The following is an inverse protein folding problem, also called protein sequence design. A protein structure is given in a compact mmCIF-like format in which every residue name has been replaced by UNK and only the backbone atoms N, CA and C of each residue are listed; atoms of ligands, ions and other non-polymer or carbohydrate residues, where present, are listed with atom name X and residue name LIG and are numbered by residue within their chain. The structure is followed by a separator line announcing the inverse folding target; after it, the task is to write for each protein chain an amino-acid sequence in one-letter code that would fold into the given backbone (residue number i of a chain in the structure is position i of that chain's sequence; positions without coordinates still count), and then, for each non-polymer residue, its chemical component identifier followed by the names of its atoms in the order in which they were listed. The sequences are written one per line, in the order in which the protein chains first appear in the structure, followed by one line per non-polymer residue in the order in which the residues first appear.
data_IF_315739132260
#
_entry.id   IF_315739132260
#
_cell.length_a   1.000
_cell.length_b   1.000
_cell.length_c   1.000
_cell.angle_alpha   90.00
_cell.angle_beta   90.00
_cell.angle_gamma   90.00
#
_symmetry.space_group_name_H-M   'P 1'
#
loop_
_entity.id
_entity.type
_entity.pdbx_description
1 polymer ?
#
# COMPACT_ATOMS: atom_id res chain seq x y z
N UNK A 1 8.63 11.20 -23.54
CA UNK A 1 8.60 12.33 -22.48
C UNK A 1 9.95 11.48 -21.34
N UNK A 2 10.71 12.84 -20.95
CA UNK A 2 12.24 12.39 -20.40
C UNK A 2 11.81 12.13 -18.78
N UNK A 3 12.44 11.25 -17.85
CA UNK A 3 12.02 11.41 -16.30
C UNK A 3 12.41 12.62 -15.77
N UNK A 4 13.56 13.21 -16.68
CA UNK A 4 13.52 14.55 -16.24
C UNK A 4 12.57 16.17 -16.29
N UNK A 5 11.89 15.40 -17.45
CA UNK A 5 10.21 16.48 -17.80
C UNK A 5 9.20 16.42 -16.39
N UNK A 6 9.64 14.85 -15.85
CA UNK A 6 8.40 14.50 -15.03
C UNK A 6 8.56 14.87 -13.48
N UNK A 7 10.01 15.55 -13.10
CA UNK A 7 10.72 15.39 -12.07
C UNK A 7 10.44 17.07 -11.75
N UNK A 8 10.95 17.60 -12.55
CA UNK A 8 10.35 19.00 -12.76
C UNK A 8 8.88 19.86 -12.74
N UNK A 9 7.98 18.79 -13.65
CA UNK A 9 6.81 18.90 -13.01
C UNK A 9 6.16 19.01 -11.85
N UNK A 10 6.42 17.64 -10.99
CA UNK A 10 6.35 17.41 -9.59
C UNK A 10 6.88 18.26 -8.83
N UNK A 11 8.12 18.39 -8.70
CA UNK A 11 8.68 19.67 -8.61
C UNK A 11 8.24 20.75 -8.11
N UNK A 12 7.81 21.19 -9.28
CA UNK A 12 7.00 22.54 -9.47
C UNK A 12 5.46 22.74 -8.31
N UNK A 13 4.84 21.52 -8.59
CA UNK A 13 3.69 21.63 -7.89
C UNK A 13 3.68 21.13 -6.25
N UNK A 14 5.11 20.43 -6.03
CA UNK A 14 5.30 20.56 -4.60
C UNK A 14 5.49 21.60 -4.23
N UNK A 15 6.55 22.53 -4.84
CA UNK A 15 7.07 23.63 -4.60
C UNK A 15 5.73 25.00 -4.06
N UNK A 16 4.81 24.90 -4.65
CA UNK A 16 3.34 25.26 -4.67
C UNK A 16 2.70 25.09 -3.34
N UNK A 17 2.44 24.07 -3.55
CA UNK A 17 1.58 22.81 -2.53
C UNK A 17 2.53 23.57 -0.60
N UNK A 18 3.78 23.50 -0.70
CA UNK A 18 4.25 23.63 0.16
C UNK A 18 5.26 24.74 0.81
N UNK A 19 5.31 26.41 -0.10
CA UNK A 19 5.91 27.53 -0.16
C UNK A 19 7.19 27.13 -0.20
N UNK A 20 7.72 25.95 -0.54
CA UNK A 20 8.87 25.36 -0.77
C UNK A 20 9.99 26.13 -1.91
N UNK A 21 11.48 26.51 -1.82
CA UNK A 21 12.18 26.98 -2.86
C UNK A 21 12.15 25.11 -3.70
N UNK A 22 12.04 26.24 -5.20
CA UNK A 22 12.12 24.54 -6.23
C UNK A 22 13.05 23.63 -6.28
N UNK A 23 14.58 24.32 -5.95
CA UNK A 23 15.18 23.11 -5.29
C UNK A 23 15.17 22.71 -4.72
N UNK A 24 14.95 22.99 -3.43
CA UNK A 24 14.12 21.57 -2.45
C UNK A 24 13.40 20.96 -2.80
N UNK A 25 12.40 21.48 -3.38
CA UNK A 25 11.37 21.08 -3.93
C UNK A 25 11.79 19.15 -4.48
N UNK A 26 12.72 19.58 -5.52
CA UNK A 26 13.12 19.01 -6.29
C UNK A 26 14.22 17.70 -5.85
N UNK A 27 14.63 18.22 -4.74
CA UNK A 27 15.37 17.24 -3.81
C UNK A 27 14.56 16.47 -3.14
N UNK A 28 13.27 17.25 -2.75
CA UNK A 28 12.13 16.25 -1.92
C UNK A 28 11.15 15.01 -2.67
N UNK A 29 11.16 15.44 -3.34
CA UNK A 29 10.15 14.51 -5.10
C UNK A 29 11.62 13.41 -5.50
N UNK A 30 13.07 14.35 -5.47
CA UNK A 30 13.98 13.22 -5.99
C UNK A 30 14.23 11.87 -5.00
N UNK A 31 14.18 12.44 -3.16
CA UNK A 31 14.27 11.93 -2.45
C UNK A 31 12.84 10.78 -1.94
N UNK A 32 12.52 11.02 -2.28
CA UNK A 32 10.60 10.31 -2.33
C UNK A 32 10.62 9.53 -3.16
N UNK A 33 10.89 9.60 -4.71
CA UNK A 33 11.41 9.40 -5.61
C UNK A 33 12.08 7.81 -5.75
N UNK A 34 13.21 7.94 -5.08
CA UNK A 34 14.24 6.80 -4.49
C UNK A 34 14.09 6.29 -3.40
N UNK A 35 13.02 6.74 -2.36
CA UNK A 35 12.65 6.25 -1.13
C UNK A 35 11.47 5.27 -2.08
N UNK A 36 10.96 5.79 -3.43
CA UNK A 36 9.72 4.43 -3.93
C UNK A 36 10.18 3.77 -4.21
N UNK A 37 11.55 3.56 -4.76
CA UNK A 37 12.22 2.55 -5.33
C UNK A 37 12.67 1.27 -3.91
N UNK A 38 12.69 1.86 -2.91
CA UNK A 38 13.65 1.35 -1.74
C UNK A 38 12.30 0.33 -1.15
N UNK A 39 11.30 1.04 -1.65
CA UNK A 39 9.91 0.39 -0.43
C UNK A 39 8.71 -0.74 -1.60
N UNK A 40 9.36 -0.15 -3.20
CA UNK A 40 8.70 -1.04 -3.99
C UNK A 40 8.70 -2.59 -3.85
N UNK A 41 9.67 -3.50 -3.64
CA UNK A 41 9.54 -4.50 -3.59
C UNK A 41 9.06 -5.05 -2.23
N UNK A 42 8.50 -4.26 -0.97
CA UNK A 42 7.99 -4.56 0.22
C UNK A 42 6.86 -4.20 -0.59
N UNK A 43 6.01 -3.23 -0.97
CA UNK A 43 4.65 -3.45 -1.52
C UNK A 43 3.87 -4.32 -2.09
N UNK A 44 4.72 -4.83 -3.55
CA UNK A 44 4.70 -5.59 -4.32
C UNK A 44 4.70 -7.16 -3.46
N UNK A 45 5.19 -7.33 -2.13
CA UNK A 45 5.38 -8.41 -1.20
C UNK A 45 4.24 -8.97 -0.83
N UNK A 46 3.71 -7.13 -0.31
CA UNK A 46 2.24 -6.95 0.56
C UNK A 46 1.05 -7.55 -0.59
N UNK A 47 1.48 -6.88 -1.31
CA UNK A 47 -0.62 -7.09 -3.04
C UNK A 47 -0.39 -8.44 -2.49
N UNK A 48 1.39 -9.61 -3.09
CA UNK A 48 1.21 -10.68 -3.46
C UNK A 48 0.15 -11.25 -2.08
N UNK A 49 0.93 -10.94 -1.04
CA UNK A 49 0.46 -11.45 0.30
C UNK A 49 -0.93 -11.61 0.53
N UNK A 50 -1.48 -10.49 0.09
CA UNK A 50 -2.80 -9.99 0.32
C UNK A 50 -3.68 -10.74 -0.84
N UNK A 51 -3.28 -10.78 -1.69
CA UNK A 51 -4.00 -11.31 -2.96
C UNK A 51 -3.53 -13.27 -2.89
N UNK A 52 -2.54 -13.46 -2.52
CA UNK A 52 -2.19 -14.76 -2.74
C UNK A 52 -2.09 -15.71 -1.22
N UNK A 53 -1.41 -15.32 -0.38
CA UNK A 53 -1.55 -15.51 0.63
C UNK A 53 -2.81 -15.35 1.58
N UNK A 54 -3.89 -15.66 0.97
CA UNK A 54 -5.21 -15.40 1.47
C UNK A 54 -5.82 -14.18 2.23
N UNK A 55 -5.35 -13.17 2.70
CA UNK A 55 -5.70 -11.95 3.32
C UNK A 55 -6.94 -11.24 2.94
N UNK A 56 -7.12 -11.34 1.84
CA UNK A 56 -8.38 -10.84 1.37
C UNK A 56 -9.54 -11.46 0.80
N UNK A 57 -9.34 -12.92 0.70
CA UNK A 57 -10.43 -13.75 0.40
C UNK A 57 -11.26 -14.36 1.16
N UNK A 58 -11.33 -13.81 2.22
CA UNK A 58 -12.53 -13.75 2.85
C UNK A 58 -13.49 -12.66 3.13
N UNK A 59 -13.04 -11.19 2.33
CA UNK A 59 -13.88 -10.48 1.99
C UNK A 59 -14.04 -10.02 0.76
N UNK A 60 -13.45 -11.16 -0.03
CA UNK A 60 -13.18 -10.19 -1.67
C UNK A 60 -12.72 -11.32 -2.61
N UNK A 61 -13.61 -11.46 -3.74
CA UNK A 61 -13.32 -12.31 -4.70
C UNK A 61 -12.37 -11.62 -5.27
N UNK A 62 -11.31 -12.19 -6.13
CA UNK A 62 -10.27 -11.87 -6.73
C UNK A 62 -10.49 -11.96 -8.65
N UNK A 63 -10.74 -11.07 -9.00
CA UNK A 63 -11.20 -10.79 -10.46
C UNK A 63 -10.04 -11.16 -11.36
N UNK A 64 -9.21 -10.46 -11.29
CA UNK A 64 -8.18 -10.18 -12.08
C UNK A 64 -6.63 -10.39 -11.49
N UNK A 65 -5.76 -10.70 -11.78
CA UNK A 65 -4.86 -10.87 -11.01
C UNK A 65 -3.16 -11.00 -11.94
N UNK A 66 -1.91 -9.79 -12.15
CA UNK A 66 -1.14 -10.23 -12.96
C UNK A 66 0.59 -10.70 -12.63
N UNK A 67 0.06 -11.27 -11.31
CA UNK A 67 0.93 -11.80 -10.65
C UNK A 67 2.09 -11.13 -9.83
N UNK A 68 1.90 -9.88 -9.89
CA UNK A 68 3.15 -8.92 -9.18
C UNK A 68 2.12 -7.18 -8.38
N UNK A 69 1.55 -6.90 -9.50
CA UNK A 69 1.38 -5.13 -9.24
C UNK A 69 0.21 -4.59 -9.34
N UNK A 70 -0.69 -5.42 -9.96
CA UNK A 70 -2.53 -5.15 -9.97
C UNK A 70 -2.96 -6.04 -10.27
N UNK A 71 -4.21 -6.21 -9.36
CA UNK A 71 -5.39 -6.79 -8.66
C UNK A 71 -6.63 -6.42 -9.20
N UNK A 72 -7.82 -6.95 -10.00
CA UNK A 72 -9.23 -6.64 -9.65
C UNK A 72 -10.02 -7.31 -9.15
N UNK A 73 -10.53 -6.87 -7.84
CA UNK A 73 -11.35 -7.18 -7.40
C UNK A 73 -12.87 -7.11 -6.87
N UNK A 74 -13.81 -7.68 -6.23
CA UNK A 74 -15.41 -7.48 -6.05
C UNK A 74 -15.08 -8.03 -4.67
N UNK A 75 -15.63 -6.78 -3.29
CA UNK A 75 -16.07 -7.19 -2.30
C UNK A 75 -17.61 -7.85 -2.03
N UNK A 76 -17.65 -7.93 -1.18
CA UNK A 76 -18.95 -8.66 -1.05
C UNK A 76 -19.87 -7.74 -1.35
N UNK A 77 -19.96 -6.63 -1.06
CA UNK A 77 -21.22 -5.67 -0.85
C UNK A 77 -21.14 -5.83 -2.80
N UNK A 78 -20.50 -6.18 -3.28
CA UNK A 78 -20.28 -6.27 -4.79
C UNK A 78 -19.57 -5.25 -5.90
N UNK A 79 -19.12 -4.35 -5.16
CA UNK A 79 -18.24 -3.17 -5.64
C UNK A 79 -16.84 -3.56 -5.91
N UNK A 80 -16.88 -2.90 -7.26
CA UNK A 80 -15.14 -3.63 -8.12
C UNK A 80 -14.11 -2.48 -7.72
N UNK A 81 -13.16 -2.93 -7.37
CA UNK A 81 -11.98 -2.29 -6.93
C UNK A 81 -10.56 -2.60 -7.70
N UNK A 82 -9.65 -1.47 -8.11
CA UNK A 82 -8.69 -2.17 -8.75
C UNK A 82 -7.21 -1.75 -7.62
N UNK A 83 -6.43 -2.89 -7.22
CA UNK A 83 -5.59 -2.69 -6.54
C UNK A 83 -4.33 -2.59 -7.14
N UNK A 84 -3.66 -1.51 -7.21
CA UNK A 84 -1.95 -1.69 -7.50
C UNK A 84 -0.97 -1.54 -6.57
N UNK A 85 0.66 -1.45 -6.67
CA UNK A 85 1.61 -2.08 -6.19
C UNK A 85 1.34 0.34 -5.58
N UNK A 86 1.70 0.93 -6.52
CA UNK A 86 1.13 2.43 -6.11
C UNK A 86 0.22 2.88 -4.76
N UNK A 87 -0.20 2.41 -5.37
CA UNK A 87 -1.63 2.38 -4.12
C UNK A 87 -0.98 1.45 -2.66
N UNK A 88 -0.69 0.49 -2.73
CA UNK A 88 -0.26 -0.03 -1.12
C UNK A 88 0.92 0.60 -1.08
N UNK A 89 1.32 0.98 -1.97
CA UNK A 89 2.91 1.88 -1.49
C UNK A 89 2.40 3.26 -0.54
N UNK A 90 1.52 4.08 -1.15
CA UNK A 90 0.89 5.11 -0.16
C UNK A 90 0.87 4.58 1.15
N UNK A 91 -0.16 3.41 1.32
CA UNK A 91 -0.46 2.92 2.88
C UNK A 91 0.82 2.04 3.69
N UNK A 92 1.22 1.60 3.08
CA UNK A 92 3.07 1.24 3.61
C UNK A 92 3.72 2.57 4.00
N UNK A 93 4.01 3.70 3.39
CA UNK A 93 4.62 5.09 3.37
C UNK A 93 3.86 5.38 4.57
N UNK A 94 2.59 5.89 4.41
CA UNK A 94 1.82 6.36 5.41
C UNK A 94 1.87 5.57 6.71
N UNK A 95 2.23 4.16 6.86
CA UNK A 95 2.31 3.85 8.57
C UNK A 95 3.65 3.74 8.68
N UNK A 96 4.77 3.34 7.95
CA UNK A 96 6.04 3.89 8.22
C UNK A 96 6.34 4.91 9.08
N UNK A 97 5.99 6.12 8.52
CA UNK A 97 5.55 7.66 8.50
C UNK A 97 5.29 7.37 10.48
N UNK A 98 3.79 7.09 10.38
CA UNK A 98 3.17 6.73 11.72
C UNK A 98 3.71 6.22 12.75
N UNK A 99 4.93 4.62 12.88
CA UNK A 99 5.59 4.57 13.29
C UNK A 99 7.25 4.41 12.83
N UNK A 100 7.88 5.46 12.97
CA UNK A 100 9.64 5.06 13.06
C UNK A 100 10.35 4.45 13.26
N UNK A 101 9.98 3.56 14.16
CA UNK A 101 10.75 1.94 14.47
C UNK A 101 10.51 0.97 13.85
N UNK A 102 9.48 0.92 12.97
CA UNK A 102 9.05 -0.28 11.99
C UNK A 102 9.69 -0.12 10.73
N UNK A 103 10.53 -1.22 10.69
CA UNK A 103 11.20 -1.98 9.42
C UNK A 103 10.07 -2.00 8.18
N UNK A 104 10.43 -1.93 6.91
CA UNK A 104 8.95 -2.60 5.91
C UNK A 104 9.17 -4.14 6.10
N UNK A 105 10.17 -4.50 6.56
CA UNK A 105 10.54 -6.08 6.73
C UNK A 105 9.88 -6.78 7.77
N UNK A 106 9.12 -5.46 9.07
CA UNK A 106 8.47 -6.42 10.04
C UNK A 106 7.01 -6.50 9.75
N UNK A 107 6.70 -6.02 8.26
CA UNK A 107 4.98 -5.53 8.21
C UNK A 107 4.67 -7.32 7.93
N UNK A 108 3.61 -7.76 8.27
CA UNK A 108 3.03 -9.23 8.24
C UNK A 108 1.59 -9.36 6.84
N UNK A 109 1.26 -10.30 6.79
CA UNK A 109 0.47 -10.54 5.39
C UNK A 109 -1.12 -10.24 7.02
N UNK A 110 -1.22 -9.98 7.87
CA UNK A 110 -2.07 -9.69 9.00
C UNK A 110 -2.68 -7.40 8.24
N UNK A 111 -1.11 -7.09 8.40
CA UNK A 111 -1.04 -5.35 8.14
C UNK A 111 -1.36 -5.37 6.23
N UNK A 112 -1.00 -6.30 5.65
CA UNK A 112 -1.06 -6.37 4.06
C UNK A 112 -3.13 -6.47 4.01
N UNK A 113 -3.70 -7.21 4.76
CA UNK A 113 -5.35 -7.33 4.69
C UNK A 113 -5.63 -5.70 5.66
N UNK A 114 -5.51 -5.41 6.47
CA UNK A 114 -5.94 -4.01 7.04
C UNK A 114 -5.30 -3.01 6.00
N UNK A 115 -4.29 -3.09 5.89
CA UNK A 115 -3.46 -2.02 4.49
C UNK A 115 -4.90 -2.06 3.18
N UNK A 116 -4.92 -3.17 2.90
CA UNK A 116 -5.79 -3.51 1.89
C UNK A 116 -7.39 -2.80 1.76
N UNK A 117 -7.96 -2.87 3.17
CA UNK A 117 -9.00 -2.48 3.67
C UNK A 117 -9.03 -0.77 3.96
N UNK A 118 -8.06 -0.17 4.37
CA UNK A 118 -8.20 0.83 5.29
C UNK A 118 -8.05 1.57 3.87
N UNK A 119 -7.38 1.37 2.54
CA UNK A 119 -7.23 2.07 1.36
C UNK A 119 -8.82 1.89 0.96
N UNK A 120 -9.34 1.20 0.67
CA UNK A 120 -10.52 0.78 -0.08
C UNK A 120 -11.79 1.86 0.59
N UNK A 121 -11.54 1.45 2.11
CA UNK A 121 -13.04 1.64 2.89
C UNK A 121 -12.70 2.81 3.45
N UNK A 122 -11.17 3.53 4.07
CA UNK A 122 -11.24 4.52 4.99
C UNK A 122 -10.89 4.03 6.45
N UNK A 123 -11.07 2.64 6.32
CA UNK A 123 -10.98 1.53 7.55
C UNK A 123 -10.71 0.17 7.61
N UNK A 124 -11.11 -0.58 8.71
CA UNK A 124 -11.38 -2.08 8.82
C UNK A 124 -12.25 -2.23 8.71
N UNK A 125 -13.10 -2.94 7.90
CA UNK A 125 -14.43 -3.36 7.98
C UNK A 125 -14.67 -4.90 8.29
N UNK A 126 -14.22 -5.67 7.53
CA UNK A 126 -13.95 -7.46 7.74
C UNK A 126 -12.80 -7.62 8.67
N UNK A 127 -12.77 -8.06 9.94
CA UNK A 127 -12.17 -8.75 10.51
C UNK A 127 -11.90 -10.56 10.52
N UNK A 128 -11.09 -11.07 9.87
CA UNK A 128 -10.58 -11.95 10.39
C UNK A 128 -10.60 -12.65 11.87
N UNK A 129 -11.78 -13.08 11.97
CA UNK A 129 -12.06 -13.88 13.27
C UNK A 129 -11.16 -15.04 13.02
N UNK A 130 -9.54 -15.38 13.40
CA UNK A 130 -8.79 -16.12 13.52
C UNK A 130 -9.63 -16.68 14.65
N UNK A 131 -10.53 -17.59 15.03
CA UNK A 131 -10.44 -18.69 16.48
C UNK A 131 -9.06 -18.51 16.91
N UNK A 132 -9.11 -17.34 17.71
CA UNK A 132 -8.12 -17.74 18.90
C UNK A 132 -8.37 -19.16 19.58
N UNK A 133 -7.56 -20.22 19.44
CA UNK A 133 -8.07 -21.53 19.94
C UNK A 133 -8.58 -20.88 21.36
N UNK A 134 -9.58 -21.64 21.36
CA UNK A 134 -9.88 -21.80 22.73
C UNK A 134 -8.97 -22.67 23.08
N UNK A 135 -8.02 -22.42 24.80
CA UNK A 135 -7.32 -23.25 25.10
C UNK A 135 -7.64 -24.65 25.09
N UNK A 136 -7.21 -25.39 24.70
CA UNK A 136 -6.97 -27.01 25.47
C UNK A 136 -7.03 -26.87 27.09
N UNK A 137 -8.29 -26.66 27.77
CA UNK A 137 -8.21 -26.59 29.25
C UNK A 137 -8.79 -28.22 29.39
N UNK A 138 -8.26 -29.11 29.69
CA UNK A 138 -8.42 -30.48 30.53
C UNK A 138 -9.63 -31.00 29.65
#
# INVERSE_FOLDING_TARGET
MTKNHADKRAARSYARAHGLPYRQALASVRAARADRMSLLPFAERLLIEAIEGCGIRHWARVDEWDGVGRAVITDLGGERFVLTVDTVLLVLRQHLDDHPRLRPTDIDSYFADEAVQRLLFGGVIYRLELHRGRGLVA
#
